data_IF_631544500395
#
_entry.id   IF_631544500395
#
_cell.length_a   1.000
_cell.length_b   1.000
_cell.length_c   1.000
_cell.angle_alpha   90.00
_cell.angle_beta   90.00
_cell.angle_gamma   90.00
#
_symmetry.space_group_name_H-M   'P 1'
#
loop_
_entity.id
_entity.type
_entity.pdbx_description
1 polymer ?
#
# COMPACT_ATOMS: atom_id res chain seq x y z
N UNK A 1 5.22 -7.97 15.99
CA UNK A 1 5.18 -7.20 14.97
C UNK A 1 6.62 -6.72 14.61
N UNK A 2 7.39 -6.71 13.34
CA UNK A 2 8.36 -6.55 13.22
C UNK A 2 9.01 -5.34 13.76
N UNK A 3 10.12 -4.82 14.43
CA UNK A 3 10.67 -3.74 15.01
C UNK A 3 10.79 -2.91 13.84
N UNK A 4 11.01 -2.78 12.33
CA UNK A 4 11.05 -2.09 11.74
C UNK A 4 9.65 -1.05 11.57
N UNK A 5 8.46 -2.11 11.24
CA UNK A 5 7.59 -1.45 11.10
C UNK A 5 6.82 -0.47 12.43
N UNK A 6 7.54 -1.13 13.76
CA UNK A 6 7.46 -0.41 15.53
C UNK A 6 7.92 1.16 15.40
N UNK A 7 9.27 1.08 14.36
CA UNK A 7 9.86 2.22 14.68
C UNK A 7 9.31 3.52 13.54
N UNK A 8 8.09 3.01 12.52
CA UNK A 8 7.31 4.52 12.14
C UNK A 8 6.06 4.97 13.18
N UNK A 9 6.04 4.85 14.16
CA UNK A 9 5.17 5.20 14.98
C UNK A 9 5.86 6.46 15.42
N UNK A 10 4.92 8.38 14.94
CA UNK A 10 5.48 9.15 15.26
C UNK A 10 6.34 10.09 14.31
N UNK A 11 6.74 8.85 13.18
CA UNK A 11 7.52 9.21 12.13
C UNK A 11 7.51 9.61 10.85
N UNK A 12 8.31 10.14 10.25
CA UNK A 12 8.23 10.43 8.80
C UNK A 12 7.85 9.14 7.74
N UNK A 13 6.92 8.96 7.06
CA UNK A 13 6.88 7.99 5.68
C UNK A 13 6.66 9.04 4.36
N UNK A 14 7.76 8.35 3.48
CA UNK A 14 7.60 9.45 2.19
C UNK A 14 6.98 8.57 1.13
N UNK A 15 6.17 9.19 0.57
CA UNK A 15 5.36 7.98 -1.08
C UNK A 15 6.52 8.57 -1.98
N UNK A 16 7.12 7.46 -2.68
CA UNK A 16 7.46 7.88 -3.96
C UNK A 16 6.83 7.02 -4.97
N UNK A 17 5.89 7.90 -5.50
CA UNK A 17 5.41 7.28 -7.00
C UNK A 17 5.06 8.52 -8.02
N UNK A 18 5.20 7.69 -9.25
CA UNK A 18 5.18 8.32 -10.66
C UNK A 18 4.33 7.54 -11.36
N UNK A 19 3.10 7.73 -11.74
CA UNK A 19 2.29 7.38 -13.06
C UNK A 19 2.64 7.73 -14.43
N UNK A 20 2.51 6.38 -15.42
CA UNK A 20 3.33 6.26 -16.50
C UNK A 20 3.19 7.58 -17.42
N UNK A 21 2.17 8.83 -17.39
CA UNK A 21 2.25 9.52 -17.94
C UNK A 21 3.18 11.08 -17.30
N UNK A 22 3.33 10.54 -16.06
CA UNK A 22 4.27 11.85 -15.22
C UNK A 22 6.05 11.48 -15.42
N UNK A 23 6.32 12.62 -15.41
CA UNK A 23 7.70 12.91 -16.08
C UNK A 23 8.53 12.14 -14.86
N UNK A 24 8.57 11.62 -13.86
CA UNK A 24 9.41 10.63 -13.27
C UNK A 24 9.39 9.44 -13.02
N UNK A 25 8.22 9.02 -13.88
CA UNK A 25 8.26 7.37 -14.20
C UNK A 25 9.11 6.60 -14.52
N UNK A 26 9.73 6.12 -13.41
CA UNK A 26 10.96 5.12 -13.59
C UNK A 26 11.29 4.26 -12.46
N UNK A 27 11.49 3.35 -12.02
CA UNK A 27 11.27 2.78 -10.95
C UNK A 27 12.95 2.84 -10.71
N UNK A 28 13.97 3.19 -11.35
CA UNK A 28 15.18 3.71 -11.39
C UNK A 28 14.81 4.96 -10.25
N UNK A 29 14.39 6.18 -10.73
CA UNK A 29 14.05 7.63 -10.41
C UNK A 29 13.41 7.49 -9.08
N UNK A 30 12.59 5.84 -8.95
CA UNK A 30 11.21 5.66 -7.29
C UNK A 30 12.79 5.69 -6.37
N UNK A 31 13.61 4.61 -6.98
CA UNK A 31 14.59 3.86 -5.96
C UNK A 31 15.46 4.78 -5.56
N UNK A 32 15.97 6.00 -6.35
CA UNK A 32 16.51 7.71 -6.16
C UNK A 32 15.53 8.26 -5.09
N UNK A 33 14.56 8.68 -4.94
CA UNK A 33 14.03 8.87 -4.45
C UNK A 33 13.76 8.73 -2.97
N UNK A 34 13.60 7.23 -2.85
CA UNK A 34 13.41 6.95 -2.05
C UNK A 34 14.83 6.99 -0.94
N UNK A 35 16.04 6.63 -1.66
CA UNK A 35 17.38 6.99 -1.01
C UNK A 35 17.34 8.38 -0.76
N UNK A 36 16.64 9.39 -1.55
CA UNK A 36 16.70 10.24 -0.91
C UNK A 36 16.04 10.99 0.39
N UNK A 37 14.68 10.18 0.16
CA UNK A 37 14.01 10.27 1.45
C UNK A 37 14.56 10.06 2.64
N UNK A 38 15.24 8.86 2.72
CA UNK A 38 16.14 8.28 3.64
C UNK A 38 17.06 9.18 4.07
N UNK A 39 17.82 10.00 3.63
CA UNK A 39 18.69 10.71 3.93
C UNK A 39 18.11 12.14 4.20
N UNK A 40 16.81 12.09 3.82
CA UNK A 40 16.12 13.23 4.42
C UNK A 40 15.42 12.58 6.48
N UNK A 41 15.35 11.64 6.40
CA UNK A 41 15.42 10.96 7.88
C UNK A 41 13.81 10.01 7.65
N UNK A 42 13.65 10.18 6.15
CA UNK A 42 12.43 9.26 6.66
C UNK A 42 12.40 7.65 7.05
N UNK A 43 11.44 7.47 7.58
CA UNK A 43 11.73 5.90 8.13
C UNK A 43 10.90 4.67 7.90
N UNK A 44 10.03 5.35 6.75
CA UNK A 44 9.61 4.32 5.82
C UNK A 44 9.34 5.12 4.60
N UNK A 45 9.21 3.87 3.33
CA UNK A 45 8.74 4.29 1.97
C UNK A 45 6.66 4.25 1.63
N UNK A 46 5.67 4.37 0.97
CA UNK A 46 4.95 4.40 0.45
C UNK A 46 5.27 4.20 -1.24
N UNK A 47 4.66 3.17 -1.62
CA UNK A 47 5.67 2.82 -3.07
C UNK A 47 4.20 2.11 -3.79
N UNK A 48 4.39 2.23 -5.29
CA UNK A 48 3.38 1.98 -6.67
C UNK A 48 3.42 0.56 -7.30
N UNK A 49 3.34 -0.56 -7.27
CA UNK A 49 4.05 -1.46 -7.96
C UNK A 49 5.23 -2.07 -7.68
N UNK A 50 4.87 -3.59 -8.08
CA UNK A 50 6.19 -4.58 -7.51
C UNK A 50 7.77 -4.01 -8.24
N UNK A 51 7.37 -3.79 -9.53
CA UNK A 51 8.46 -3.24 -10.38
C UNK A 51 9.53 -1.99 -9.02
N UNK A 52 8.94 -1.03 -8.81
CA UNK A 52 9.52 0.39 -8.29
C UNK A 52 9.78 -0.11 -6.08
N UNK A 53 8.62 -1.20 -6.07
CA UNK A 53 9.15 -1.91 -4.68
C UNK A 53 10.40 -2.31 -5.06
N UNK A 54 10.73 -3.36 -6.20
CA UNK A 54 11.84 -3.99 -5.78
C UNK A 54 13.17 -3.02 -5.74
N UNK A 55 13.14 -1.88 -6.78
CA UNK A 55 14.32 -1.07 -7.11
C UNK A 55 14.47 -0.18 -5.64
N UNK A 56 13.49 0.01 -5.05
CA UNK A 56 13.56 0.87 -3.85
C UNK A 56 14.18 -0.05 -2.65
N UNK A 57 13.79 -1.29 -2.59
CA UNK A 57 14.64 -2.37 -1.68
C UNK A 57 16.16 -2.48 -2.24
N UNK A 58 16.82 -2.42 -3.37
CA UNK A 58 18.06 -2.17 -3.55
C UNK A 58 18.97 -0.97 -3.03
N UNK A 59 17.78 0.12 -2.82
CA UNK A 59 18.71 1.00 -2.64
C UNK A 59 18.98 1.73 -1.05
N UNK A 60 17.00 1.46 -0.62
CA UNK A 60 17.48 1.10 1.10
C UNK A 60 16.99 0.34 1.92
N UNK A 61 17.40 0.11 2.83
CA UNK A 61 16.38 -0.64 4.28
C UNK A 61 15.46 -0.18 5.16
N UNK A 62 14.57 0.03 4.44
CA UNK A 62 13.37 0.77 5.33
C UNK A 62 12.00 -0.32 4.92
N UNK A 63 11.11 -0.56 6.00
CA UNK A 63 9.71 -0.89 5.97
C UNK A 63 9.11 -0.10 4.45
N UNK A 64 7.98 -0.96 3.35
CA UNK A 64 7.66 -0.42 2.90
C UNK A 64 6.57 -0.52 2.70
N UNK A 65 5.35 0.40 2.63
CA UNK A 65 3.57 0.29 2.03
C UNK A 65 4.00 0.32 0.39
N UNK A 66 3.69 -0.94 0.12
CA UNK A 66 2.99 -1.59 -0.95
C UNK A 66 1.77 -1.36 -1.31
N UNK A 67 1.40 -0.24 -2.14
CA UNK A 67 0.36 -0.41 -3.27
C UNK A 67 0.47 -0.76 -4.40
N UNK A 68 -0.69 -1.30 -5.61
CA UNK A 68 -0.81 -1.41 -6.76
C UNK A 68 -1.99 -0.43 -7.40
N UNK A 69 -1.81 0.50 -8.19
CA UNK A 69 -2.71 1.55 -8.84
C UNK A 69 -3.29 0.88 -10.10
N UNK A 70 -4.58 0.46 -10.27
CA UNK A 70 -4.52 -0.13 -11.75
C UNK A 70 -6.52 0.25 -11.74
N UNK A 71 -6.91 0.84 -12.93
CA UNK A 71 -8.19 1.67 -13.27
C UNK A 71 -8.75 0.23 -13.92
N UNK A 72 -10.22 -0.21 -13.36
CA UNK A 72 -10.80 -1.49 -13.86
C UNK A 72 -12.68 -0.09 -14.14
N UNK A 73 -12.88 -0.49 -15.52
CA UNK A 73 -14.23 -0.15 -16.06
C UNK A 73 -15.34 0.00 -15.56
N UNK A 74 -15.37 -1.09 -14.41
CA UNK A 74 -16.28 -1.07 -13.49
C UNK A 74 -16.42 -0.86 -11.96
N UNK A 75 -15.42 0.15 -11.35
CA UNK A 75 -15.20 0.71 -10.36
C UNK A 75 -14.36 2.06 -10.46
N UNK A 76 -14.46 2.85 -9.34
CA UNK A 76 -13.52 3.74 -9.51
C UNK A 76 -12.65 3.63 -8.23
N UNK A 77 -12.39 2.32 -7.80
CA UNK A 77 -11.62 2.10 -6.97
C UNK A 77 -10.27 1.27 -7.83
N UNK A 78 -8.98 2.31 -7.49
CA UNK A 78 -7.95 2.13 -8.40
C UNK A 78 -6.77 1.71 -7.31
N UNK A 79 -6.75 1.95 -5.95
CA UNK A 79 -5.64 1.41 -4.79
C UNK A 79 -5.93 0.08 -4.25
N UNK A 80 -5.17 -1.08 -4.87
CA UNK A 80 -4.93 -2.17 -4.93
C UNK A 80 -6.22 -2.63 -5.38
N UNK A 81 -7.11 -2.70 -6.33
CA UNK A 81 -8.61 -2.73 -6.00
C UNK A 81 -8.80 -4.11 -6.00
N UNK A 82 -7.97 -5.24 -6.57
CA UNK A 82 -8.11 -7.40 -6.43
C UNK A 82 -7.45 -7.74 -5.75
N UNK A 83 -7.82 -8.52 -5.57
CA UNK A 83 -6.33 -10.44 -5.50
C UNK A 83 -5.51 -10.40 -6.08
N UNK A 84 -5.71 -9.76 -7.54
CA UNK A 84 -4.48 -9.82 -8.25
C UNK A 84 -3.48 -8.82 -8.16
N UNK A 85 -3.88 -7.69 -8.02
CA UNK A 85 -2.80 -6.52 -6.68
C UNK A 85 -2.37 -7.30 -5.53
N UNK A 86 -3.27 -7.34 -4.82
CA UNK A 86 -2.46 -8.35 -3.78
C UNK A 86 -1.61 -9.37 -3.81
N UNK A 87 -1.66 -9.95 -5.02
CA UNK A 87 -0.75 -11.40 -5.21
C UNK A 87 0.50 -10.75 -5.79
N UNK A 88 0.26 -9.70 -6.44
CA UNK A 88 1.57 -9.06 -7.60
C UNK A 88 2.73 -8.45 -6.07
N UNK A 89 1.82 -7.92 -5.50
CA UNK A 89 2.69 -7.34 -4.14
C UNK A 89 2.81 -8.61 -3.36
N UNK A 90 2.76 -9.40 -3.01
CA UNK A 90 3.21 -11.01 -2.44
C UNK A 90 4.50 -11.12 -2.86
N UNK A 91 4.78 -11.00 -4.34
CA UNK A 91 5.91 -11.29 -4.90
C UNK A 91 7.11 -10.66 -3.88
N UNK A 92 6.83 -9.68 -3.54
CA UNK A 92 8.30 -8.40 -2.94
C UNK A 92 8.08 -8.38 -2.12
N UNK A 93 7.16 -9.13 -1.26
CA UNK A 93 6.43 -8.90 0.42
C UNK A 93 7.22 -7.74 0.97
N UNK A 94 6.26 -6.45 0.44
CA UNK A 94 6.16 -5.30 1.63
C UNK A 94 5.79 -5.47 3.18
N UNK A 95 6.18 -5.12 3.53
CA UNK A 95 6.05 -4.76 5.01
C UNK A 95 4.19 -4.46 5.22
N UNK A 96 4.14 -3.82 4.78
CA UNK A 96 2.24 -3.14 4.75
C UNK A 96 1.82 -3.44 3.64
N UNK A 97 0.55 -4.16 3.28
CA UNK A 97 0.03 -3.49 1.68
C UNK A 97 -1.42 -2.80 2.28
N UNK A 98 -0.92 -1.90 1.39
CA UNK A 98 -2.35 -0.25 2.01
C UNK A 98 -3.31 -1.09 0.19
N UNK A 99 -4.65 -0.46 0.91
CA UNK A 99 -5.74 -0.40 0.01
C UNK A 99 -6.94 0.20 0.30
N UNK A 100 -7.78 0.65 -1.06
CA UNK A 100 -8.75 1.43 -0.66
C UNK A 100 -9.47 0.67 0.52
N UNK A 101 -10.26 1.58 0.98
CA UNK A 101 -11.32 0.91 2.10
C UNK A 101 -12.60 1.71 2.43
N UNK A 102 -12.43 2.83 1.79
CA UNK A 102 -14.46 3.23 1.37
C UNK A 102 -15.35 2.07 1.39
N UNK A 103 -16.54 3.14 1.00
CA UNK A 103 -17.72 2.21 0.68
C UNK A 103 -18.20 1.96 -0.45
N UNK A 104 -17.47 2.49 -1.77
CA UNK A 104 -17.56 2.60 -3.06
C UNK A 104 -17.14 0.65 -3.32
N UNK A 105 -17.73 0.73 -4.45
CA UNK A 105 -17.96 -0.54 -4.63
C UNK A 105 -16.58 -0.88 -5.58
N UNK A 106 -16.08 -2.28 -5.35
CA UNK A 106 -14.78 -2.58 -5.71
C UNK A 106 -15.31 -4.00 -7.37
N UNK A 107 -14.00 -3.91 -7.66
CA UNK A 107 -14.32 -4.05 -9.26
C UNK A 107 -14.92 -5.65 -9.27
N UNK A 108 -15.82 -6.33 -9.84
CA UNK A 108 -16.56 -7.11 -9.89
C UNK A 108 -17.56 -7.60 -8.50
N UNK A 109 -18.07 -6.01 -8.04
CA UNK A 109 -18.68 -5.76 -7.11
C UNK A 109 -18.81 -6.41 -5.97
N UNK A 110 -17.83 -6.78 -5.55
CA UNK A 110 -17.32 -6.70 -3.98
C UNK A 110 -17.52 -5.83 -3.20
N UNK A 111 -17.93 -5.84 -1.74
CA UNK A 111 -17.79 -5.10 -0.77
C UNK A 111 -16.00 -4.69 -0.05
N UNK A 112 -15.77 -4.08 1.05
CA UNK A 112 -14.73 -4.03 1.32
C UNK A 112 -14.42 -5.17 2.36
N UNK A 113 -16.23 -5.72 3.49
CA UNK A 113 -15.90 -6.83 4.00
C UNK A 113 -15.58 -7.90 3.44
N UNK A 114 -15.88 -8.46 1.96
CA UNK A 114 -15.89 -9.16 1.53
C UNK A 114 -14.52 -9.60 0.97
N UNK A 115 -14.10 -8.42 0.40
CA UNK A 115 -12.95 -8.48 -0.51
C UNK A 115 -11.26 -8.40 1.10
N UNK A 116 -11.29 -7.86 2.33
CA UNK A 116 -10.82 -7.74 3.48
C UNK A 116 -10.60 -9.59 3.88
N UNK A 117 -11.59 -10.57 3.78
CA UNK A 117 -12.19 -11.11 4.82
C UNK A 117 -11.41 -12.42 3.78
N UNK A 118 -11.50 -12.11 2.67
CA UNK A 118 -10.65 -13.13 1.59
C UNK A 118 -9.22 -13.00 1.14
N UNK A 119 -8.70 -11.73 1.18
CA UNK A 119 -7.36 -11.14 2.03
C UNK A 119 -6.80 -11.92 2.60
N UNK A 120 -7.52 -11.69 3.80
CA UNK A 120 -7.01 -12.02 5.34
C UNK A 120 -6.59 -13.46 5.29
N UNK A 121 -7.89 -14.61 5.09
CA UNK A 121 -8.08 -15.78 4.73
C UNK A 121 -6.92 -16.35 4.13
N UNK A 122 -6.83 -16.03 2.95
CA UNK A 122 -5.02 -16.43 2.22
C UNK A 122 -3.81 -15.78 2.85
N UNK A 123 -3.70 -13.95 3.20
CA UNK A 123 -2.50 -13.93 3.50
C UNK A 123 -2.84 -13.49 5.38
N UNK A 124 -2.79 -14.76 6.12
CA UNK A 124 -3.13 -13.90 7.68
C UNK A 124 -2.07 -13.54 8.34
N UNK A 125 -0.69 -13.61 7.87
CA UNK A 125 0.44 -12.82 8.54
C UNK A 125 0.62 -11.46 7.80
N UNK A 126 -0.21 -11.05 6.88
CA UNK A 126 0.15 -10.05 6.36
C UNK A 126 -0.55 -8.84 6.69
N UNK A 127 0.38 -7.77 7.29
CA UNK A 127 -0.39 -6.46 7.62
C UNK A 127 -0.82 -5.44 6.38
N UNK A 128 -1.65 -5.12 6.40
CA UNK A 128 -2.50 -4.07 6.12
C UNK A 128 -2.90 -2.94 6.48
N UNK A 129 -2.82 -1.91 5.59
CA UNK A 129 -3.71 -0.70 6.35
C UNK A 129 -4.94 -0.28 4.99
N UNK A 130 -5.69 0.34 5.96
CA UNK A 130 -6.94 0.76 5.18
C UNK A 130 -6.59 2.26 4.60
N UNK A 131 -7.23 2.84 3.48
CA UNK A 131 -6.99 3.63 3.14
C UNK A 131 -8.74 4.36 3.34
N UNK A 132 -8.88 5.13 4.01
CA UNK A 132 -10.16 5.72 3.86
C UNK A 132 -10.43 7.24 3.51
N UNK A 133 -11.58 7.74 3.46
CA UNK A 133 -11.83 9.00 3.47
C UNK A 133 -12.89 9.78 4.39
N UNK A 134 -13.40 8.90 5.06
CA UNK A 134 -14.18 9.28 5.99
C UNK A 134 -13.62 8.41 7.72
N UNK A 135 -14.56 9.48 8.93
CA UNK A 135 -14.11 8.73 9.60
C UNK A 135 -14.70 7.59 10.46
N UNK A 136 -16.32 7.31 9.61
CA UNK A 136 -16.55 6.09 9.46
C UNK A 136 -16.33 5.25 8.71
N UNK A 137 -15.87 5.38 7.32
CA UNK A 137 -14.58 3.83 7.12
C UNK A 137 -13.71 2.99 7.63
N UNK A 138 -12.99 5.02 8.45
CA UNK A 138 -12.15 4.28 9.47
C UNK A 138 -12.55 4.07 10.39
N UNK A 139 -13.20 3.60 11.35
CA UNK A 139 -13.93 3.49 12.38
C UNK A 139 -14.09 1.61 11.74
N UNK A 140 -14.79 1.69 10.46
CA UNK A 140 -15.20 0.02 9.99
C UNK A 140 -13.94 -0.52 10.13
N UNK A 141 -13.00 0.00 8.92
CA UNK A 141 -11.84 -0.62 8.79
C UNK A 141 -10.75 -1.26 10.51
N UNK A 142 -11.29 -1.10 11.58
CA UNK A 142 -10.56 -0.81 12.67
C UNK A 142 -11.31 -2.33 12.96
N UNK A 143 -12.78 -1.88 13.22
CA UNK A 143 -13.50 -3.25 13.20
C UNK A 143 -12.95 -4.53 12.64
N UNK A 144 -13.10 -4.34 10.77
CA UNK A 144 -12.69 -5.25 10.16
C UNK A 144 -11.36 -5.84 10.34
N UNK A 145 -10.38 -5.27 11.26
CA UNK A 145 -9.19 -5.72 11.71
C UNK A 145 -7.91 -5.46 10.67
N UNK A 146 -8.04 -4.10 10.18
CA UNK A 146 -6.85 -3.71 9.53
C UNK A 146 -5.56 -3.39 10.53
N UNK A 147 -4.04 -3.53 10.13
CA UNK A 147 -3.66 -2.90 11.26
C UNK A 147 -3.17 -1.80 11.29
N UNK A 148 -3.18 -0.97 10.17
CA UNK A 148 -2.95 0.31 9.93
C UNK A 148 -3.99 1.10 9.42
N UNK A 149 -4.71 2.25 9.25
CA UNK A 149 -5.62 3.31 8.93
C UNK A 149 -4.97 4.59 8.28
N UNK A 150 -5.03 4.38 6.82
CA UNK A 150 -4.76 5.90 6.49
C UNK A 150 -5.88 6.78 6.05
N UNK A 151 -5.77 8.20 6.08
CA UNK A 151 -6.63 9.30 5.87
C UNK A 151 -6.23 10.30 4.54
#
# INVERSE_FOLDING_TARGET
MDSKVENLKGKLIVSCQALPDEPLHSSFIMGRMALAAKQGGAVGIRANTKEDIKEIRSQVDLPIIGIVKRDYDDSDIYITPTMKEIEELMEVKPEIIAMDATIATRPGGKNIDEFFKEVKEKYPEQLFMADCSTVDEALHADELGFDFIGT
#
